data_IF_236763311917
#
_entry.id   IF_236763311917
#
_cell.length_a   1.000
_cell.length_b   1.000
_cell.length_c   1.000
_cell.angle_alpha   90.00
_cell.angle_beta   90.00
_cell.angle_gamma   90.00
#
_symmetry.space_group_name_H-M   'P 1'
#
loop_
_entity.id
_entity.type
_entity.pdbx_description
1 polymer ?
#
# COMPACT_ATOMS: atom_id res chain seq x y z
N UNK A 1 -16.72 -30.37 -9.98
CA UNK A 1 -15.27 -30.02 -8.97
C UNK A 1 -15.98 -29.62 -7.88
N UNK A 2 -15.84 -29.44 -6.69
CA UNK A 2 -15.94 -29.14 -5.29
C UNK A 2 -15.39 -27.76 -5.36
N UNK A 3 -15.83 -26.78 -5.20
CA UNK A 3 -15.13 -25.49 -4.81
C UNK A 3 -15.44 -24.78 -4.02
N UNK A 4 -14.15 -24.20 -3.04
CA UNK A 4 -14.84 -23.50 -2.01
C UNK A 4 -14.24 -21.78 -2.44
N UNK A 5 -15.24 -20.73 -2.32
CA UNK A 5 -15.29 -19.49 -2.20
C UNK A 5 -15.14 -18.70 -1.26
N UNK A 6 -13.51 -18.26 -1.02
CA UNK A 6 -13.05 -17.18 -0.04
C UNK A 6 -13.46 -15.21 -0.16
N UNK A 7 -14.16 -15.38 -0.13
CA UNK A 7 -14.63 -13.81 -0.43
C UNK A 7 -14.36 -12.69 0.35
N UNK A 8 -13.82 -11.09 -0.30
CA UNK A 8 -13.43 -10.38 0.78
C UNK A 8 -12.99 -9.17 -0.25
N UNK A 9 -12.89 -8.24 0.35
CA UNK A 9 -11.85 -6.74 -0.10
C UNK A 9 -10.80 -6.86 -0.43
N UNK A 10 -9.58 -7.88 0.26
CA UNK A 10 -8.42 -7.85 -0.39
C UNK A 10 -7.67 -6.90 -0.26
N UNK A 11 -7.91 -5.84 0.43
CA UNK A 11 -7.01 -4.60 0.42
C UNK A 11 -6.31 -4.59 1.60
N UNK A 12 -5.25 -5.22 1.40
CA UNK A 12 -4.41 -6.14 0.64
C UNK A 12 -4.90 -7.23 1.15
N UNK A 13 -4.70 -8.75 0.06
CA UNK A 13 -4.53 -9.48 0.61
C UNK A 13 -3.19 -9.88 1.37
N UNK A 14 -3.24 -10.75 2.36
CA UNK A 14 -2.31 -11.03 3.36
C UNK A 14 -2.47 -12.86 3.85
N UNK A 15 -1.49 -12.93 4.68
CA UNK A 15 -1.05 -14.57 5.41
C UNK A 15 -2.14 -15.04 5.91
N UNK A 16 -2.74 -14.08 6.49
CA UNK A 16 -4.23 -14.55 7.60
C UNK A 16 -4.95 -14.96 6.00
N UNK A 17 -5.19 -14.52 4.97
CA UNK A 17 -6.24 -14.97 3.70
C UNK A 17 -5.69 -16.50 3.17
N UNK A 18 -4.48 -16.51 2.91
CA UNK A 18 -4.00 -17.87 2.71
C UNK A 18 -3.67 -19.02 3.60
N UNK A 19 -4.10 -18.51 4.65
CA UNK A 19 -3.95 -19.38 5.95
C UNK A 19 -5.13 -20.23 5.66
N UNK A 20 -6.52 -19.61 5.45
CA UNK A 20 -7.76 -20.16 5.71
C UNK A 20 -7.88 -20.73 3.85
N UNK A 21 -7.09 -20.21 2.95
CA UNK A 21 -7.56 -21.39 1.73
C UNK A 21 -6.43 -22.62 2.01
N UNK A 22 -5.74 -22.22 2.43
CA UNK A 22 -4.31 -23.37 3.06
C UNK A 22 -4.97 -24.63 3.41
N UNK A 23 -5.74 -24.34 4.42
CA UNK A 23 -6.41 -25.21 5.42
C UNK A 23 -7.78 -25.87 5.07
N UNK A 24 -8.36 -25.07 4.37
CA UNK A 24 -9.60 -25.20 3.62
C UNK A 24 -8.96 -26.37 2.79
N UNK A 25 -8.05 -26.97 1.59
CA UNK A 25 -7.58 -26.75 0.89
C UNK A 25 -7.47 -28.91 1.34
N UNK A 26 -6.40 -28.51 2.85
CA UNK A 26 -6.00 -29.60 3.68
C UNK A 26 -6.93 -30.42 4.62
N UNK A 27 -8.59 -30.08 5.02
CA UNK A 27 -8.84 -30.27 5.76
C UNK A 27 -10.45 -30.95 5.19
N UNK A 28 -10.90 -30.20 4.32
CA UNK A 28 -12.18 -29.98 3.23
C UNK A 28 -12.24 -31.07 2.65
N UNK A 29 -13.50 -31.38 1.90
CA UNK A 29 -13.42 -32.31 0.89
C UNK A 29 -14.10 -31.29 -0.64
N UNK A 30 -12.60 -30.47 -0.52
CA UNK A 30 -13.02 -29.86 -1.94
C UNK A 30 -11.92 -29.37 -3.04
N UNK A 31 -11.70 -29.65 -4.04
CA UNK A 31 -10.77 -29.29 -5.09
C UNK A 31 -9.74 -28.04 -5.34
N UNK A 32 -10.59 -26.95 -5.68
CA UNK A 32 -9.88 -25.81 -5.51
C UNK A 32 -10.17 -24.77 -4.46
N UNK A 33 -9.80 -23.44 -4.03
CA UNK A 33 -10.23 -22.35 -3.54
C UNK A 33 -10.51 -21.18 -4.19
N UNK A 34 -11.34 -20.57 -4.40
CA UNK A 34 -11.60 -19.39 -5.42
C UNK A 34 -11.14 -17.88 -4.77
N UNK A 35 -10.60 -17.19 -4.98
CA UNK A 35 -10.82 -16.14 -4.09
C UNK A 35 -11.31 -14.74 -5.01
N UNK A 36 -12.47 -14.51 -4.53
CA UNK A 36 -13.63 -13.46 -4.69
C UNK A 36 -13.32 -12.49 -4.71
N UNK A 37 -12.79 -11.13 -5.22
CA UNK A 37 -12.53 -9.64 -4.77
C UNK A 37 -13.71 -9.43 -4.95
N UNK A 38 -14.38 -8.37 -4.04
CA UNK A 38 -15.56 -7.80 -3.98
C UNK A 38 -15.53 -6.48 -5.00
N UNK A 39 -16.37 -6.04 -5.70
CA UNK A 39 -16.34 -4.96 -6.04
C UNK A 39 -16.14 -3.73 -5.45
N UNK A 40 -17.75 -3.65 -5.01
CA UNK A 40 -17.71 -2.85 -3.50
C UNK A 40 -18.38 -4.16 -2.41
N UNK A 41 -17.31 -3.39 -1.15
CA UNK A 41 -17.88 -4.01 -0.44
C UNK A 41 -19.29 -3.35 0.46
N UNK A 42 -20.44 -3.67 0.38
CA UNK A 42 -21.34 -2.76 1.30
C UNK A 42 -21.34 -2.56 2.56
N UNK A 43 -20.54 -3.05 3.22
CA UNK A 43 -20.53 -2.90 4.71
C UNK A 43 -18.95 -1.89 4.95
N UNK A 44 -18.11 -1.62 4.50
CA UNK A 44 -17.07 -1.11 4.78
C UNK A 44 -17.10 0.41 4.17
N UNK A 45 -16.89 1.26 4.88
CA UNK A 45 -17.13 2.60 4.97
C UNK A 45 -15.24 3.13 4.12
N UNK A 46 -15.18 4.22 3.49
CA UNK A 46 -13.44 4.69 3.03
C UNK A 46 -13.19 3.85 2.07
N UNK A 47 -12.44 5.02 1.42
CA UNK A 47 -11.71 4.84 0.01
C UNK A 47 -10.97 3.70 -0.08
N UNK A 48 -11.60 2.49 -1.05
CA UNK A 48 -10.51 1.28 -1.22
C UNK A 48 -9.49 1.54 -2.34
N UNK A 49 -8.72 0.71 -2.46
CA UNK A 49 -7.95 0.61 -3.38
C UNK A 49 -8.86 0.11 -5.12
N UNK A 50 -8.99 0.48 -6.28
CA UNK A 50 -9.54 0.52 -7.24
C UNK A 50 -9.63 -1.31 -7.16
N UNK A 51 -10.77 -1.80 -7.77
CA UNK A 51 -10.71 -3.23 -7.62
C UNK A 51 -9.48 -4.17 -8.42
N UNK A 52 -8.76 -3.48 -9.55
CA UNK A 52 -8.14 -4.59 -10.68
C UNK A 52 -6.78 -4.60 -9.97
N UNK A 53 -6.55 -3.48 -9.20
CA UNK A 53 -5.04 -3.46 -8.22
C UNK A 53 -5.49 -4.95 -6.52
N UNK A 54 -6.32 -5.33 -6.13
CA UNK A 54 -6.98 -5.53 -5.63
C UNK A 54 -7.04 -6.99 -5.98
N UNK A 55 -7.42 -7.36 -7.12
CA UNK A 55 -7.59 -8.76 -8.14
C UNK A 55 -6.24 -9.19 -8.56
N UNK A 56 -5.02 -8.22 -8.77
CA UNK A 56 -3.49 -8.11 -8.89
C UNK A 56 -2.88 -8.81 -8.12
N UNK A 57 -2.98 -8.15 -6.82
CA UNK A 57 -2.30 -8.75 -5.69
C UNK A 57 -2.95 -10.28 -4.92
N UNK A 58 -3.76 -10.10 -5.28
CA UNK A 58 -4.41 -11.67 -5.37
C UNK A 58 -3.78 -13.18 -6.24
N UNK A 59 -4.26 -12.25 -7.63
CA UNK A 59 -3.03 -13.18 -8.38
C UNK A 59 -1.98 -13.54 -8.45
N UNK A 60 -1.23 -12.60 -7.91
CA UNK A 60 0.84 -12.42 -7.31
C UNK A 60 0.45 -13.16 -6.02
N UNK A 61 -0.60 -13.20 -5.18
CA UNK A 61 -0.43 -14.18 -4.03
C UNK A 61 -0.37 -15.66 -4.13
N UNK A 62 -1.46 -15.69 -5.15
CA UNK A 62 -1.45 -16.87 -5.44
C UNK A 62 -0.87 -17.78 -6.15
N UNK A 63 -0.28 -17.20 -7.14
CA UNK A 63 0.30 -17.55 -8.52
C UNK A 63 1.22 -18.93 -7.75
N UNK A 64 1.94 -19.18 -6.52
CA UNK A 64 2.80 -20.78 -6.26
C UNK A 64 1.89 -21.67 -6.08
N UNK A 65 0.22 -21.70 -6.07
CA UNK A 65 -0.96 -22.59 -5.70
C UNK A 65 -1.55 -23.03 -6.95
N UNK A 66 -1.46 -24.11 -7.52
CA UNK A 66 -2.39 -24.51 -8.25
C UNK A 66 -3.58 -24.54 -8.35
N UNK A 67 -3.82 -25.33 -6.74
CA UNK A 67 -5.33 -25.09 -7.01
C UNK A 67 -6.25 -23.70 -6.25
N UNK A 68 -5.27 -22.89 -5.73
CA UNK A 68 -5.73 -21.20 -5.58
C UNK A 68 -6.40 -20.66 -7.34
N UNK A 69 -7.61 -20.06 -7.20
CA UNK A 69 -7.36 -19.60 -8.48
C UNK A 69 -8.42 -18.16 -8.12
N UNK A 70 -8.47 -17.01 -8.98
CA UNK A 70 -8.59 -15.74 -8.78
C UNK A 70 -10.36 -15.84 -9.78
N UNK A 71 -11.22 -15.63 -8.94
CA UNK A 71 -12.81 -15.56 -9.47
C UNK A 71 -12.97 -13.63 -9.61
N UNK A 72 -13.05 -13.17 -11.14
CA UNK A 72 -13.41 -12.06 -10.91
C UNK A 72 -14.95 -11.28 -11.19
N UNK A 73 -15.82 -12.27 -11.26
CA UNK A 73 -17.18 -12.37 -11.44
C UNK A 73 -17.80 -10.99 -10.99
N UNK A 74 -17.66 -10.59 -9.26
CA UNK A 74 -17.99 -9.56 -9.12
C UNK A 74 -18.29 -7.99 -9.52
N UNK A 75 -16.47 -8.27 -10.48
CA UNK A 75 -15.88 -7.02 -10.99
C UNK A 75 -17.01 -6.90 -12.28
N UNK A 76 -17.76 -8.06 -13.20
CA UNK A 76 -18.40 -8.21 -14.52
C UNK A 76 -20.17 -7.75 -13.64
N UNK A 77 -20.25 -8.12 -12.59
CA UNK A 77 -21.94 -7.91 -12.18
C UNK A 77 -21.72 -6.59 -12.04
N UNK A 78 -23.24 -5.74 -12.68
CA UNK A 78 -23.40 -4.63 -12.13
C UNK A 78 -24.13 -4.36 -11.25
N UNK A 79 -24.12 -3.26 -10.35
CA UNK A 79 -24.41 -2.76 -9.07
C UNK A 79 -23.67 -3.58 -7.63
N UNK A 80 -24.42 -3.68 -6.71
CA UNK A 80 -23.63 -4.35 -5.41
C UNK A 80 -23.70 -5.71 -5.38
N UNK A 81 -22.36 -6.00 -4.80
CA UNK A 81 -21.84 -6.98 -4.80
C UNK A 81 -22.31 -8.31 -3.70
N UNK A 82 -23.88 -8.64 -3.77
CA UNK A 82 -24.49 -9.49 -3.24
C UNK A 82 -24.28 -11.04 -3.44
N UNK A 83 -23.98 -11.54 -2.33
CA UNK A 83 -23.36 -13.28 -2.36
C UNK A 83 -24.66 -13.95 -2.48
N UNK A 84 -25.88 -13.79 -2.89
CA UNK A 84 -26.71 -14.64 -3.05
C UNK A 84 -27.03 -14.32 -4.76
N UNK A 85 -26.31 -13.12 -5.50
CA UNK A 85 -25.99 -12.75 -7.09
C UNK A 85 -25.33 -13.78 -7.64
N UNK A 86 -24.04 -13.21 -6.49
CA UNK A 86 -22.58 -14.53 -7.25
C UNK A 86 -22.76 -15.97 -7.49
N UNK A 87 -23.46 -16.26 -6.26
CA UNK A 87 -23.91 -17.87 -6.18
C UNK A 87 -24.59 -18.28 -7.26
N UNK A 88 -26.02 -17.61 -7.48
CA UNK A 88 -26.66 -17.88 -8.56
C UNK A 88 -25.99 -17.70 -9.56
N UNK A 89 -25.55 -16.55 -9.90
CA UNK A 89 -24.13 -16.69 -11.27
C UNK A 89 -23.26 -17.52 -11.52
N UNK A 90 -22.56 -17.94 -10.35
CA UNK A 90 -21.42 -18.96 -10.54
C UNK A 90 -22.09 -20.70 -10.83
N UNK A 91 -23.35 -20.84 -10.31
CA UNK A 91 -24.36 -21.94 -10.61
C UNK A 91 -24.86 -21.89 -11.88
N UNK A 92 -25.14 -21.19 -12.40
CA UNK A 92 -25.39 -20.80 -13.94
C UNK A 92 -24.20 -20.90 -14.89
N UNK A 93 -23.00 -20.59 -14.57
CA UNK A 93 -22.02 -20.48 -15.32
C UNK A 93 -21.24 -21.93 -15.49
N UNK A 94 -21.17 -22.58 -14.28
CA UNK A 94 -20.55 -24.22 -14.02
C UNK A 94 -21.96 -24.89 -13.66
N UNK A 95 -22.78 -25.50 -13.99
CA UNK A 95 -23.94 -26.21 -13.80
C UNK A 95 -23.23 -27.54 -13.16
N UNK A 96 -21.77 -28.24 -13.60
CA UNK A 96 -21.65 -29.25 -12.97
C UNK A 96 -20.95 -29.27 -11.51
N UNK A 97 -20.32 -27.73 -10.77
CA UNK A 97 -19.85 -26.93 -10.22
C UNK A 97 -20.56 -27.40 -8.83
N UNK A 98 -19.78 -27.59 -7.50
CA UNK A 98 -20.53 -27.50 -5.84
C UNK A 98 -19.51 -26.37 -5.33
N UNK A 99 -20.67 -25.57 -4.82
CA UNK A 99 -20.19 -24.38 -4.05
C UNK A 99 -20.85 -24.72 -2.86
N UNK A 100 -18.87 -23.74 -2.10
CA UNK A 100 -18.84 -23.46 -0.78
C UNK A 100 -18.77 -22.21 -0.35
N UNK A 101 -18.88 -21.59 0.50
CA UNK A 101 -18.40 -20.43 1.09
C UNK A 101 -17.45 -21.12 2.60
N UNK A 102 -15.88 -20.08 2.60
CA UNK A 102 -15.25 -19.53 3.52
C UNK A 102 -14.94 -18.49 4.35
N UNK A 103 -15.59 -18.43 5.63
CA UNK A 103 -15.98 -17.38 6.20
C UNK A 103 -15.06 -17.51 7.38
N UNK A 104 -14.82 -15.93 8.32
CA UNK A 104 -14.35 -16.10 9.69
C UNK A 104 -15.63 -16.01 10.85
N UNK A 105 -15.69 -15.52 11.82
CA UNK A 105 -16.33 -15.61 12.92
C UNK A 105 -16.60 -14.28 13.17
N UNK A 106 -16.04 -13.59 12.43
CA UNK A 106 -16.68 -12.08 12.30
C UNK A 106 -17.96 -11.71 11.32
N UNK A 107 -17.60 -12.58 10.54
CA UNK A 107 -18.93 -12.80 8.92
C UNK A 107 -19.92 -13.55 9.99
N UNK A 108 -19.43 -14.82 10.04
CA UNK A 108 -20.87 -15.96 10.58
C UNK A 108 -22.05 -15.19 11.95
N UNK A 109 -20.89 -14.23 12.48
CA UNK A 109 -21.52 -13.61 13.67
C UNK A 109 -22.93 -12.75 13.23
N UNK A 110 -22.68 -11.96 11.46
CA UNK A 110 -23.32 -10.86 11.32
C UNK A 110 -24.19 -11.52 10.07
N UNK A 111 -24.09 -12.84 10.09
CA UNK A 111 -24.89 -13.69 8.55
C UNK A 111 -26.20 -13.45 8.14
N UNK A 112 -26.77 -13.06 9.15
CA UNK A 112 -28.20 -12.85 9.32
C UNK A 112 -28.62 -11.19 8.67
N UNK A 113 -27.70 -10.45 8.52
CA UNK A 113 -27.86 -9.37 7.98
C UNK A 113 -27.28 -9.10 6.54
N UNK A 114 -27.02 -10.51 5.72
CA UNK A 114 -26.65 -10.40 4.38
C UNK A 114 -28.08 -10.76 3.73
N UNK A 115 -27.43 -10.15 2.03
CA UNK A 115 -28.95 -10.20 1.71
C UNK A 115 -29.65 -11.24 1.25
N UNK A 116 -30.47 -11.84 1.56
CA UNK A 116 -31.57 -13.16 1.61
C UNK A 116 -30.56 -14.43 2.11
N UNK A 117 -30.10 -13.78 3.30
CA UNK A 117 -29.33 -15.11 3.78
C UNK A 117 -30.23 -16.29 4.46
N UNK A 118 -31.42 -16.61 4.54
CA UNK A 118 -32.07 -17.63 4.37
C UNK A 118 -31.85 -18.31 3.17
N UNK A 119 -32.50 -17.45 2.17
CA UNK A 119 -31.93 -18.34 0.41
C UNK A 119 -30.41 -18.92 0.67
N UNK A 120 -29.66 -18.24 0.90
CA UNK A 120 -28.00 -18.46 0.62
C UNK A 120 -27.56 -19.61 1.40
N UNK A 121 -28.54 -19.60 2.85
CA UNK A 121 -27.78 -20.58 3.37
C UNK A 121 -28.58 -22.68 2.43
N UNK A 122 -29.71 -22.32 1.96
CA UNK A 122 -30.09 -23.11 0.82
C UNK A 122 -29.14 -23.61 -0.63
N UNK A 123 -28.24 -22.29 -0.69
CA UNK A 123 -27.60 -22.32 -2.12
C UNK A 123 -26.20 -22.69 -1.97
N UNK A 124 -25.80 -22.75 -0.57
CA UNK A 124 -24.31 -23.39 -0.27
C UNK A 124 -24.11 -24.02 0.96
N UNK A 125 -23.29 -24.58 1.07
CA UNK A 125 -22.38 -24.64 2.56
C UNK A 125 -21.65 -23.57 2.98
N UNK A 126 -21.59 -23.55 4.09
CA UNK A 126 -20.86 -22.25 4.57
C UNK A 126 -19.81 -22.67 5.80
N UNK A 127 -18.50 -23.07 5.55
CA UNK A 127 -17.37 -22.87 6.22
C UNK A 127 -16.79 -22.17 7.41
N UNK A 128 -17.03 -21.83 8.59
CA UNK A 128 -16.32 -21.25 9.58
C UNK A 128 -15.23 -21.62 10.17
N UNK A 129 -14.20 -20.34 9.89
CA UNK A 129 -12.48 -20.72 10.79
C UNK A 129 -12.91 -19.53 11.81
N UNK A 130 -12.55 -20.53 12.79
CA UNK A 130 -12.46 -19.52 13.67
C UNK A 130 -11.70 -20.06 15.09
N UNK A 131 -10.73 -18.66 15.67
CA UNK A 131 -10.28 -18.58 16.69
C UNK A 131 -10.63 -19.15 18.15
N UNK A 132 -11.80 -19.46 18.13
CA UNK A 132 -12.63 -20.56 19.15
C UNK A 132 -12.86 -22.05 19.15
N UNK A 133 -12.92 -22.81 19.68
CA UNK A 133 -13.52 -24.00 19.44
C UNK A 133 -14.90 -24.37 19.74
N UNK A 134 -15.21 -23.27 20.87
CA UNK A 134 -16.80 -23.11 21.66
C UNK A 134 -17.52 -22.58 21.19
N UNK A 135 -17.78 -21.75 20.19
CA UNK A 135 -18.94 -20.40 20.14
C UNK A 135 -19.91 -21.12 19.24
N UNK A 136 -20.63 -20.56 19.69
CA UNK A 136 -22.01 -20.85 18.62
C UNK A 136 -22.05 -20.37 17.50
N UNK A 137 -22.27 -21.48 16.34
CA UNK A 137 -22.57 -21.20 15.15
C UNK A 137 -23.92 -21.00 14.68
N UNK A 138 -24.27 -20.31 13.86
CA UNK A 138 -25.82 -19.76 12.96
C UNK A 138 -25.58 -21.42 12.14
N UNK A 139 -27.05 -21.82 12.54
CA UNK A 139 -27.59 -23.07 11.89
C UNK A 139 -27.57 -23.55 10.64
N UNK A 140 -27.52 -24.69 10.66
CA UNK A 140 -26.45 -25.01 9.00
C UNK A 140 -25.03 -24.99 8.35
N UNK A 141 -24.11 -24.03 9.54
CA UNK A 141 -22.93 -23.90 9.07
C UNK A 141 -21.76 -24.88 9.71
N UNK A 142 -20.59 -25.36 9.12
CA UNK A 142 -20.02 -25.99 9.89
C UNK A 142 -18.40 -25.24 10.13
N UNK A 143 -18.01 -26.20 11.43
CA UNK A 143 -16.97 -25.07 12.15
C UNK A 143 -15.46 -25.89 11.37
N UNK A 144 -14.62 -24.90 10.78
CA UNK A 144 -13.18 -25.69 10.73
C UNK A 144 -12.29 -25.00 11.77
N UNK A 145 -11.50 -25.93 12.53
CA UNK A 145 -10.52 -25.44 13.53
C UNK A 145 -9.49 -25.02 12.72
N UNK A 146 -9.04 -24.01 13.35
CA UNK A 146 -7.61 -23.58 13.05
C UNK A 146 -6.49 -22.69 13.44
N UNK A 147 -5.52 -22.32 13.34
CA UNK A 147 -4.73 -21.64 14.23
C UNK A 147 -4.78 -19.97 13.39
N UNK A 148 -5.37 -19.09 13.67
CA UNK A 148 -5.26 -17.93 12.80
C UNK A 148 -4.23 -17.02 13.21
N UNK A 149 -3.57 -16.59 11.93
CA UNK A 149 -2.78 -15.41 11.71
C UNK A 149 -3.44 -14.15 12.60
N UNK A 150 -2.90 -13.47 13.84
CA UNK A 150 -3.76 -12.09 14.26
C UNK A 150 -3.25 -11.32 13.07
N UNK A 151 -3.75 -11.26 11.90
CA UNK A 151 -3.39 -9.62 10.98
C UNK A 151 -4.87 -9.54 10.47
N UNK A 152 -5.19 -8.37 9.98
CA UNK A 152 -5.68 -7.45 9.05
C UNK A 152 -5.49 -6.86 7.97
N UNK A 153 -6.15 -6.78 7.02
CA UNK A 153 -5.31 -5.13 5.54
C UNK A 153 -5.72 -4.51 6.56
N UNK A 154 -6.41 -3.78 7.60
CA UNK A 154 -6.60 -2.26 7.91
C UNK A 154 -5.20 -2.17 8.30
N UNK A 155 -4.85 -2.88 9.54
CA UNK A 155 -3.64 -3.08 10.19
C UNK A 155 -2.50 -2.66 8.96
N UNK A 156 -2.32 -3.32 8.33
CA UNK A 156 -1.26 -3.44 7.15
C UNK A 156 -1.61 -2.02 6.03
N UNK A 157 -2.35 -1.51 5.91
CA UNK A 157 -2.96 -0.32 5.30
C UNK A 157 -2.44 0.95 6.13
N UNK A 158 -2.51 0.58 7.73
CA UNK A 158 -1.62 1.79 8.72
C UNK A 158 -0.10 1.69 8.89
N UNK A 159 0.34 0.69 8.08
CA UNK A 159 2.33 -0.02 8.23
C UNK A 159 2.17 -0.94 9.15
N UNK A 160 1.08 -1.24 9.93
CA UNK A 160 1.59 -2.40 10.90
C UNK A 160 1.45 -3.81 10.36
N UNK A 161 2.23 -4.88 11.06
CA UNK A 161 1.98 -6.12 10.26
C UNK A 161 1.93 -6.15 8.92
N UNK A 162 3.01 -5.44 8.20
CA UNK A 162 3.42 -5.60 6.84
C UNK A 162 4.29 -7.10 6.72
N UNK A 163 4.89 -7.61 7.89
CA UNK A 163 5.04 -8.66 7.56
C UNK A 163 4.49 -10.25 7.03
N UNK A 164 2.83 -10.03 7.16
CA UNK A 164 1.91 -10.76 6.48
C UNK A 164 1.71 -10.55 5.05
N UNK A 165 2.39 -9.19 4.51
CA UNK A 165 2.42 -9.56 2.96
C UNK A 165 3.25 -10.52 2.41
N UNK A 166 2.48 -11.76 1.53
CA UNK A 166 3.64 -12.32 0.39
C UNK A 166 4.66 -10.98 -0.26
N UNK A 167 5.80 -11.40 -0.35
CA UNK A 167 6.92 -10.85 -1.19
C UNK A 167 6.15 -10.01 -2.43
N UNK A 168 5.80 -10.89 -3.24
CA UNK A 168 4.92 -10.75 -4.64
C UNK A 168 4.04 -9.28 -4.49
N UNK A 169 3.32 -9.28 -3.45
CA UNK A 169 2.35 -8.61 -3.18
C UNK A 169 3.05 -6.62 -2.89
N UNK A 170 4.44 -7.31 -1.56
CA UNK A 170 5.09 -6.33 -1.17
C UNK A 170 5.31 -4.99 -2.53
N UNK A 171 5.79 -6.10 -3.12
CA UNK A 171 6.68 -5.67 -4.65
C UNK A 171 5.49 -4.75 -5.38
N UNK A 172 4.11 -5.33 -5.37
CA UNK A 172 3.33 -4.51 -6.03
C UNK A 172 2.99 -3.36 -5.73
N UNK A 173 2.64 -3.34 -4.46
CA UNK A 173 2.14 -2.19 -3.91
C UNK A 173 3.39 -1.41 -4.13
N UNK A 174 4.80 -1.45 -3.61
CA UNK A 174 5.75 -0.38 -3.62
C UNK A 174 5.47 0.06 -5.15
N UNK A 175 5.51 -0.70 -6.07
CA UNK A 175 5.76 0.02 -7.86
C UNK A 175 4.76 0.73 -7.97
N UNK A 176 3.46 0.55 -7.05
CA UNK A 176 2.03 1.23 -7.55
C UNK A 176 1.73 2.10 -6.70
N UNK A 177 2.84 2.62 -5.50
CA UNK A 177 2.75 3.39 -4.45
C UNK A 177 1.43 3.34 -3.61
N UNK A 178 0.82 1.63 -3.56
CA UNK A 178 -0.40 1.57 -2.57
C UNK A 178 -0.33 1.66 -1.53
N UNK A 179 -0.84 2.59 -0.70
CA UNK A 179 -1.09 2.31 0.90
C UNK A 179 0.09 3.45 1.20
N UNK A 180 1.13 3.82 0.75
CA UNK A 180 2.53 4.48 0.75
C UNK A 180 2.00 5.89 1.84
N UNK A 181 0.83 6.76 1.51
CA UNK A 181 0.25 7.74 1.96
C UNK A 181 0.47 7.55 3.19
N UNK A 182 -0.36 6.71 3.59
CA UNK A 182 -0.78 6.14 4.97
C UNK A 182 0.50 5.66 5.81
N UNK A 183 1.36 4.93 5.16
CA UNK A 183 2.95 4.68 5.93
C UNK A 183 3.35 5.68 6.34
N UNK A 184 3.82 6.51 5.31
CA UNK A 184 4.34 7.84 5.37
C UNK A 184 3.90 9.00 6.81
N UNK A 185 2.73 8.51 6.70
CA UNK A 185 2.17 9.58 8.07
C UNK A 185 2.06 8.75 9.34
N UNK A 186 1.75 7.66 9.48
CA UNK A 186 2.14 6.71 10.70
C UNK A 186 3.73 6.88 11.10
N UNK A 187 4.46 7.71 10.29
CA UNK A 187 6.06 7.36 10.31
C UNK A 187 6.51 8.91 11.29
N UNK A 188 5.68 9.73 10.99
CA UNK A 188 5.51 11.21 11.40
C UNK A 188 4.84 12.17 11.86
N UNK A 189 5.06 13.24 12.30
CA UNK A 189 4.24 13.91 12.77
C UNK A 189 3.35 14.50 11.61
N UNK A 190 2.26 15.09 12.07
CA UNK A 190 1.19 15.87 11.46
C UNK A 190 1.54 16.97 10.16
N UNK A 191 2.85 17.78 11.05
CA UNK A 191 3.06 19.09 10.47
C UNK A 191 4.05 18.68 9.31
N UNK A 192 5.03 17.49 9.28
CA UNK A 192 5.90 17.18 8.50
C UNK A 192 5.38 16.29 7.75
N UNK A 193 4.03 15.54 7.73
CA UNK A 193 3.08 14.84 7.13
C UNK A 193 2.58 15.78 5.56
N UNK A 194 1.91 16.77 6.12
CA UNK A 194 1.72 18.25 5.84
C UNK A 194 2.56 18.75 4.67
N UNK A 195 3.75 18.72 5.16
CA UNK A 195 5.40 19.17 4.37
C UNK A 195 5.17 18.36 3.15
N UNK A 196 5.04 16.69 3.21
CA UNK A 196 5.31 15.68 2.44
C UNK A 196 4.74 15.63 1.55
N UNK A 197 3.09 16.03 1.57
CA UNK A 197 1.92 16.24 1.11
C UNK A 197 2.31 17.06 -0.06
N UNK A 198 2.39 18.50 0.65
CA UNK A 198 2.42 19.53 -0.51
C UNK A 198 3.82 19.78 -1.01
N UNK A 199 4.99 18.97 -1.13
CA UNK A 199 5.99 18.70 -1.20
C UNK A 199 5.64 17.86 -2.51
N UNK A 200 5.26 16.99 -2.50
CA UNK A 200 4.83 15.89 -3.62
C UNK A 200 3.75 16.16 -4.48
N UNK A 201 2.78 17.43 -4.38
CA UNK A 201 1.88 17.98 -5.34
C UNK A 201 2.78 19.34 -6.15
N UNK A 202 4.10 19.94 -5.88
CA UNK A 202 4.75 20.33 -6.17
C UNK A 202 5.86 19.18 -7.25
N UNK A 203 6.33 18.48 -6.82
CA UNK A 203 7.09 17.12 -7.50
C UNK A 203 6.02 16.91 -8.67
N UNK A 204 5.11 16.58 -8.58
CA UNK A 204 4.04 16.17 -9.50
C UNK A 204 4.11 17.25 -10.46
N UNK A 205 3.45 18.51 -9.82
CA UNK A 205 3.75 19.85 -10.75
C UNK A 205 4.61 19.84 -11.79
N UNK A 206 5.69 20.09 -11.29
CA UNK A 206 7.27 20.18 -12.17
C UNK A 206 7.44 18.81 -13.30
N UNK A 207 6.77 17.74 -12.38
CA UNK A 207 7.38 16.78 -14.04
C UNK A 207 6.37 16.89 -14.95
N UNK A 208 5.46 16.79 -14.14
CA UNK A 208 3.77 17.34 -15.46
C UNK A 208 4.39 18.72 -16.67
N UNK A 209 4.99 19.41 -16.23
CA UNK A 209 5.73 20.64 -16.86
C UNK A 209 6.97 19.72 -17.99
N UNK A 210 7.33 19.13 -17.65
CA UNK A 210 8.65 18.41 -17.74
C UNK A 210 8.50 17.16 -18.45
N UNK A 211 7.21 17.09 -18.42
CA UNK A 211 6.72 15.50 -19.18
C UNK A 211 7.50 14.27 -18.75
N UNK A 212 7.35 14.28 -17.54
CA UNK A 212 7.72 13.50 -16.76
C UNK A 212 7.01 12.46 -16.20
N UNK A 213 7.06 11.27 -15.68
CA UNK A 213 6.20 10.29 -14.94
C UNK A 213 5.67 11.06 -13.41
N UNK A 214 4.19 11.68 -13.71
CA UNK A 214 4.44 12.14 -12.25
C UNK A 214 3.91 10.75 -11.21
N UNK A 215 3.96 10.11 -11.67
CA UNK A 215 3.70 8.74 -9.87
C UNK A 215 4.98 8.56 -9.44
N UNK A 216 5.71 8.57 -9.85
CA UNK A 216 7.69 8.47 -9.27
C UNK A 216 8.12 10.12 -9.07
N UNK A 217 7.53 10.68 -9.39
CA UNK A 217 7.64 12.44 -8.65
C UNK A 217 6.52 12.86 -7.27
N UNK A 218 5.56 11.86 -7.62
CA UNK A 218 4.18 11.51 -6.40
C UNK A 218 4.75 10.92 -5.64
N UNK A 219 5.39 9.60 -5.46
CA UNK A 219 6.23 8.92 -4.77
C UNK A 219 7.38 8.95 -3.89
N UNK A 220 8.48 10.08 -4.85
CA UNK A 220 9.41 10.78 -4.27
C UNK A 220 9.25 11.97 -3.17
N UNK A 221 8.53 12.28 -3.85
CA UNK A 221 7.76 13.76 -3.04
C UNK A 221 7.26 13.66 -1.30
N UNK A 222 6.04 12.57 -1.32
CA UNK A 222 5.64 12.12 -0.40
C UNK A 222 6.76 11.08 0.21
N UNK A 223 7.84 10.79 0.09
CA UNK A 223 8.54 9.87 1.39
C UNK A 223 9.66 10.32 1.31
N UNK A 224 9.99 11.60 1.18
CA UNK A 224 11.94 12.09 1.01
C UNK A 224 11.89 12.47 2.43
N UNK A 225 10.83 12.88 3.69
CA UNK A 225 11.61 13.05 4.80
C UNK A 225 10.87 12.09 5.98
N UNK A 226 10.69 10.57 4.98
CA UNK A 226 10.25 9.53 5.81
C UNK A 226 10.83 9.09 7.13
N UNK A 227 12.35 9.38 7.24
CA UNK A 227 13.06 9.35 8.33
C UNK A 227 14.37 10.68 9.32
N UNK A 228 12.92 11.98 8.60
CA UNK A 228 13.34 13.31 9.20
C UNK A 228 13.55 13.11 10.58
N UNK A 229 12.11 12.59 11.48
CA UNK A 229 12.06 12.52 13.22
C UNK A 229 12.74 11.20 13.83
N UNK A 230 13.52 10.57 12.81
CA UNK A 230 13.94 8.93 13.26
C UNK A 230 15.06 9.60 14.49
N UNK A 231 14.80 8.74 15.79
CA UNK A 231 15.56 8.92 16.57
C UNK A 231 17.24 8.75 16.74
N UNK A 232 17.50 9.68 17.48
CA UNK A 232 19.62 9.41 16.71
C UNK A 232 19.55 8.18 16.93
N UNK A 233 19.76 7.61 18.37
CA UNK A 233 20.50 6.31 18.61
C UNK A 233 19.68 4.65 17.20
N UNK A 234 18.51 4.91 16.65
CA UNK A 234 18.49 4.25 15.86
C UNK A 234 18.90 4.82 13.99
N UNK A 235 19.02 5.84 14.01
CA UNK A 235 19.58 6.70 13.03
C UNK A 235 21.22 6.15 12.74
N UNK A 236 21.95 6.32 13.87
CA UNK A 236 22.93 5.89 13.99
C UNK A 236 23.56 4.39 14.25
N UNK A 237 22.82 3.94 14.57
CA UNK A 237 23.26 2.12 14.11
C UNK A 237 22.44 1.93 12.85
N UNK A 238 21.42 2.52 12.07
CA UNK A 238 21.33 2.55 10.73
C UNK A 238 22.52 2.95 9.59
N UNK A 239 22.96 4.05 10.28
CA UNK A 239 24.13 4.91 9.41
C UNK A 239 25.54 3.75 9.54
N UNK A 240 25.66 3.53 10.41
CA UNK A 240 26.67 2.36 10.78
C UNK A 240 27.06 1.04 9.91
N UNK A 241 25.50 0.65 9.90
CA UNK A 241 25.22 -0.79 9.07
C UNK A 241 25.25 -0.84 7.69
N UNK A 242 24.82 0.70 7.22
CA UNK A 242 24.18 0.59 5.69
C UNK A 242 24.81 1.99 5.06
N UNK A 243 25.28 2.74 5.45
CA UNK A 243 25.99 3.91 5.34
C UNK A 243 27.73 4.28 6.05
N UNK A 244 28.21 3.29 6.29
CA UNK A 244 29.16 3.76 6.98
C UNK A 244 30.60 4.48 6.32
N UNK A 245 30.50 5.08 5.22
CA UNK A 245 31.27 6.17 4.81
C UNK A 245 30.80 7.56 4.79
N UNK A 246 29.17 7.92 5.14
CA UNK A 246 28.77 9.08 5.38
C UNK A 246 28.33 9.39 6.73
N UNK A 247 28.89 8.57 7.77
CA UNK A 247 29.38 8.66 9.22
C UNK A 247 29.37 9.90 9.40
N UNK A 248 30.26 10.63 9.11
CA UNK A 248 31.19 12.03 9.16
C UNK A 248 30.61 13.31 8.83
N UNK A 249 29.17 13.22 8.18
CA UNK A 249 28.70 14.19 7.45
C UNK A 249 27.80 14.63 8.44
N UNK A 250 27.60 15.79 8.05
CA UNK A 250 26.26 16.40 8.89
C UNK A 250 24.91 16.10 9.25
N UNK A 251 24.54 15.56 10.68
CA UNK A 251 23.39 14.77 11.03
C UNK A 251 22.19 15.12 10.14
N UNK A 252 22.28 16.28 9.85
CA UNK A 252 21.04 17.04 9.27
C UNK A 252 20.66 16.76 7.46
N UNK A 253 21.79 15.86 7.52
CA UNK A 253 21.84 15.08 5.91
C UNK A 253 21.45 13.40 6.30
N UNK A 254 21.32 13.03 6.90
CA UNK A 254 21.46 11.84 7.30
C UNK A 254 19.88 10.47 6.64
N UNK A 255 19.14 11.41 6.81
CA UNK A 255 17.25 11.18 6.61
C UNK A 255 17.47 10.82 5.19
N UNK A 256 18.46 11.88 4.69
CA UNK A 256 18.35 11.63 2.80
C UNK A 256 18.53 10.10 2.43
N UNK A 257 19.96 9.79 2.83
CA UNK A 257 20.55 8.69 3.00
C UNK A 257 19.69 7.50 3.27
N UNK A 258 19.20 7.41 4.64
CA UNK A 258 18.39 6.64 5.79
C UNK A 258 17.09 6.56 4.42
N UNK A 259 16.67 7.86 4.55
CA UNK A 259 15.30 7.85 3.39
C UNK A 259 15.19 7.36 2.47
N UNK A 260 16.35 7.11 1.50
CA UNK A 260 16.67 6.05 0.24
C UNK A 260 16.23 4.74 0.77
N UNK A 261 17.21 4.47 1.75
CA UNK A 261 17.55 2.58 1.87
C UNK A 261 16.50 2.49 2.80
N UNK A 262 15.65 3.19 3.37
CA UNK A 262 13.91 2.51 4.11
C UNK A 262 12.63 2.80 3.04
N UNK A 263 13.03 3.58 2.23
CA UNK A 263 11.42 3.81 1.02
C UNK A 263 12.32 2.49 0.26
N UNK A 264 13.16 1.71 0.41
CA UNK A 264 13.61 0.62 -0.65
C UNK A 264 12.96 -0.47 0.04
N UNK A 265 13.51 -0.58 1.67
CA UNK A 265 13.47 -1.92 2.22
C UNK A 265 11.73 -1.77 2.90
N UNK A 266 11.06 -0.88 3.16
CA UNK A 266 9.96 -0.99 3.98
C UNK A 266 8.91 0.22 3.34
N UNK A 267 8.94 0.93 2.79
CA UNK A 267 7.80 0.88 1.22
C UNK A 267 8.20 -0.06 0.09
N UNK A 268 8.61 -0.11 0.20
CA UNK A 268 9.08 -1.57 -0.90
C UNK A 268 9.33 -1.25 -2.36
N UNK A 269 9.71 0.35 -2.58
CA UNK A 269 10.04 1.06 -3.80
C UNK A 269 11.27 0.33 -4.69
N UNK A 270 10.87 0.41 -5.44
CA UNK A 270 12.24 -0.68 -6.41
C UNK A 270 12.58 0.52 -7.28
N UNK A 271 12.02 1.36 -7.79
CA UNK A 271 12.21 2.34 -8.90
C UNK A 271 13.36 3.04 -8.62
N UNK A 272 14.76 2.69 -9.25
CA UNK A 272 15.98 3.79 -9.39
C UNK A 272 15.98 5.01 -8.79
N UNK A 273 15.26 5.77 -10.35
CA UNK A 273 14.28 7.32 -9.54
C UNK A 273 14.19 7.66 -9.09
N UNK A 274 13.33 7.13 -7.89
CA UNK A 274 12.86 7.31 -6.62
C UNK A 274 13.55 7.13 -5.52
N UNK A 275 14.43 6.58 -5.65
CA UNK A 275 15.34 5.81 -4.15
C UNK A 275 16.71 6.76 -4.39
N UNK A 276 17.15 7.37 -5.71
CA UNK A 276 18.19 8.21 -5.97
C UNK A 276 17.94 9.54 -6.19
N UNK A 277 16.44 9.95 -6.49
CA UNK A 277 15.86 11.21 -5.74
C UNK A 277 15.63 11.76 -4.23
N UNK A 278 15.28 10.66 -3.33
CA UNK A 278 15.27 10.42 -2.23
C UNK A 278 16.46 10.98 -1.42
N UNK A 279 17.72 9.86 -2.09
CA UNK A 279 18.87 10.00 -1.14
C UNK A 279 19.70 11.21 -1.82
N UNK A 280 19.40 11.95 -2.79
CA UNK A 280 20.36 13.34 -3.50
C UNK A 280 19.25 14.83 -2.74
N UNK A 281 18.44 14.31 -2.02
CA UNK A 281 17.46 15.42 -1.98
C UNK A 281 18.11 16.83 -0.85
N UNK A 282 18.80 16.59 -0.16
CA UNK A 282 19.27 17.50 0.74
C UNK A 282 20.59 18.11 0.54
N UNK A 283 20.94 17.19 -0.35
CA UNK A 283 22.38 18.34 -0.68
C UNK A 283 22.10 18.85 -2.38
N UNK A 284 21.25 18.52 -2.99
CA UNK A 284 20.81 18.61 -4.08
C UNK A 284 22.03 18.31 -5.21
N UNK A 285 22.72 17.17 -5.05
CA UNK A 285 24.10 16.83 -6.28
C UNK A 285 23.71 15.88 -7.18
N UNK A 286 22.30 15.43 -6.95
CA UNK A 286 21.76 15.01 -7.97
C UNK A 286 21.68 15.46 -9.68
N UNK A 287 22.04 15.07 -10.07
CA UNK A 287 21.97 15.67 -11.97
C UNK A 287 20.84 15.34 -12.75
N UNK A 288 19.79 13.93 -12.08
CA UNK A 288 18.64 13.12 -12.70
C UNK A 288 17.43 14.38 -12.67
N UNK A 289 16.44 14.37 -13.43
CA UNK A 289 15.81 15.28 -13.47
C UNK A 289 14.76 15.46 -12.35
N UNK A 290 14.14 13.92 -11.79
CA UNK A 290 13.55 13.77 -9.99
C UNK A 290 14.40 14.31 -8.96
N UNK A 291 16.03 14.41 -9.32
CA UNK A 291 16.52 14.79 -8.16
C UNK A 291 16.49 15.98 -7.63
N UNK A 292 16.85 16.64 -8.97
CA UNK A 292 16.31 18.03 -9.18
C UNK A 292 15.51 18.62 -8.76
N UNK A 293 14.37 18.05 -9.19
CA UNK A 293 12.92 18.36 -9.09
C UNK A 293 12.23 17.88 -7.32
N UNK A 294 13.11 17.09 -6.68
CA UNK A 294 12.57 17.21 -5.40
C UNK A 294 13.55 17.86 -4.41
N UNK A 295 14.62 18.32 -4.85
CA UNK A 295 15.21 19.31 -4.18
C UNK A 295 14.81 20.51 -4.19
N UNK A 296 14.20 21.25 -5.40
CA UNK A 296 13.81 22.29 -5.36
C UNK A 296 12.28 22.27 -4.88
N UNK A 297 11.39 21.30 -5.10
CA UNK A 297 9.88 20.94 -4.25
C UNK A 297 10.55 21.51 -2.93
N UNK A 298 10.98 20.54 -2.34
CA UNK A 298 11.08 20.44 -0.58
C UNK A 298 11.90 21.63 -0.52
N UNK A 299 12.89 22.49 -1.21
CA UNK A 299 13.35 23.88 -1.24
C UNK A 299 11.76 25.34 -0.82
N UNK A 300 11.13 24.83 -2.49
CA UNK A 300 10.38 25.89 -2.54
C UNK A 300 8.85 25.55 -2.05
N UNK A 301 8.66 24.37 -1.23
CA UNK A 301 7.37 23.98 -0.47
C UNK A 301 6.57 25.18 0.09
N UNK A 302 5.21 25.52 -0.78
CA UNK A 302 4.57 26.44 0.00
C UNK A 302 3.96 26.03 1.55
N UNK A 303 3.84 25.29 2.04
CA UNK A 303 3.63 25.30 3.36
C UNK A 303 4.83 25.43 4.10
N UNK A 304 6.20 26.14 3.95
CA UNK A 304 7.13 26.94 4.57
C UNK A 304 6.58 28.09 4.92
N UNK A 305 5.35 29.07 4.49
CA UNK A 305 5.24 30.04 4.61
C UNK A 305 5.65 31.23 4.37
N UNK A 306 6.70 30.98 2.97
CA UNK A 306 6.95 32.33 1.86
C UNK A 306 6.50 31.81 0.62
N UNK A 307 6.29 33.18 -0.44
CA UNK A 307 5.93 33.30 -1.73
C UNK A 307 7.14 32.55 -2.65
N UNK A 308 6.80 31.13 -2.88
CA UNK A 308 7.91 30.65 -4.04
C UNK A 308 7.27 30.68 -5.33
N UNK A 309 6.37 31.65 -5.51
CA UNK A 309 5.78 31.17 -7.31
C UNK A 309 6.16 31.47 -8.61
N UNK A 310 7.64 32.98 -8.35
CA UNK A 310 8.21 33.15 -9.23
C UNK A 310 9.07 32.21 -9.49
N UNK A 311 10.02 31.23 -8.38
CA UNK A 311 11.16 30.72 -8.62
C UNK A 311 10.46 29.24 -9.44
N UNK A 312 8.70 28.57 -8.89
CA UNK A 312 8.07 27.41 -9.14
C UNK A 312 8.39 27.75 -10.43
N UNK A 313 7.99 28.73 -10.99
CA UNK A 313 7.21 29.44 -12.57
C UNK A 313 8.45 29.58 -13.75
N UNK A 314 10.01 29.36 -12.58
CA UNK A 314 10.74 29.29 -13.42
C UNK A 314 11.47 28.08 -13.49
N UNK A 315 11.16 27.22 -12.74
CA UNK A 315 11.41 25.64 -12.39
C UNK A 315 10.67 24.83 -13.56
N UNK A 316 9.23 25.52 -13.78
CA UNK A 316 8.65 24.70 -14.50
C UNK A 316 8.93 24.86 -16.41
N UNK A 317 9.89 26.60 -16.59
CA UNK A 317 10.07 26.47 -17.76
C UNK A 317 11.78 25.95 -17.53
N UNK A 318 12.25 25.91 -16.55
CA UNK A 318 13.66 25.13 -16.88
C UNK A 318 14.16 24.78 -15.37
N UNK A 319 14.35 23.31 -15.39
CA UNK A 319 14.96 22.75 -14.00
C UNK A 319 16.35 23.42 -14.37
N UNK A 320 16.94 23.73 -14.98
CA UNK A 320 18.42 24.23 -14.48
C UNK A 320 18.34 25.31 -14.03
N UNK A 321 17.76 26.09 -15.07
CA UNK A 321 17.51 27.75 -14.17
C UNK A 321 17.03 27.66 -13.11
N UNK A 322 15.85 27.05 -12.73
CA UNK A 322 15.45 27.06 -11.45
C UNK A 322 16.25 26.80 -10.28
N UNK A 323 17.03 25.33 -10.31
CA UNK A 323 17.82 24.74 -9.60
C UNK A 323 19.00 25.88 -9.48
N UNK A 324 19.63 26.48 -10.47
CA UNK A 324 20.57 27.62 -10.40
C UNK A 324 20.07 28.64 -9.31
N UNK A 325 18.71 29.30 -9.17
CA UNK A 325 18.41 30.41 -8.73
C UNK A 325 18.20 29.65 -7.23
N UNK A 326 17.69 28.23 -6.79
CA UNK A 326 17.26 28.05 -5.58
C UNK A 326 18.50 27.92 -4.91
N UNK A 327 19.83 27.43 -5.53
CA UNK A 327 21.16 27.22 -4.83
C UNK A 327 22.04 28.73 -4.19
N UNK A 328 21.76 29.50 -5.14
CA UNK A 328 21.82 30.83 -4.87
C UNK A 328 21.07 31.42 -3.83
N UNK A 329 19.93 31.22 -3.62
CA UNK A 329 19.60 31.92 -2.81
C UNK A 329 19.26 31.37 -1.73
N UNK A 330 19.50 29.45 -1.33
CA UNK A 330 20.06 28.57 -0.26
C UNK A 330 21.28 29.53 0.34
N UNK A 331 22.33 29.83 -0.57
CA UNK A 331 23.78 30.37 -0.42
C UNK A 331 23.81 31.79 0.65
N UNK A 332 22.48 32.48 -0.01
CA UNK A 332 22.38 34.35 0.37
C UNK A 332 21.89 33.77 1.62
N UNK A 333 21.07 32.59 2.10
CA UNK A 333 20.22 32.96 3.22
C UNK A 333 20.96 32.00 4.68
N UNK A 334 22.16 31.30 4.24
CA UNK A 334 22.90 30.58 4.96
C UNK A 334 23.88 31.69 5.53
N UNK A 335 24.40 32.65 4.21
CA UNK A 335 25.51 33.59 4.70
C UNK A 335 24.57 34.96 5.65
N UNK A 336 23.31 34.64 5.23
CA UNK A 336 22.85 35.54 6.30
C UNK A 336 22.33 35.53 7.89
N UNK A 337 22.54 34.03 7.96
CA UNK A 337 22.26 33.15 9.11
C UNK A 337 23.90 32.62 9.47
N UNK A 338 24.78 33.20 9.05
CA UNK A 338 26.57 33.50 9.65
C UNK A 338 27.02 31.76 9.06
N UNK A 339 26.27 31.29 8.65
CA UNK A 339 26.87 29.46 8.32
C UNK A 339 27.75 29.26 7.64
N UNK A 340 27.52 30.39 6.22
CA UNK A 340 28.98 29.95 5.84
C UNK A 340 29.50 31.37 5.07
N UNK A 341 30.28 31.60 5.02
CA UNK A 341 31.29 33.01 4.80
C UNK A 341 31.37 33.96 3.66
#
# INVERSE_FOLDING_TARGET
MRIALLGGSFDPIHEGHLRIAKTALAKLPIDEVWFLPCKDAPLKKGQQVAFHHRCAMVKLAIAPYRKMKLCTLEGELDGVSYTIRTIKELKKRFPHDTFSFLIGDDQAAQFDKWKDSAQLKQEACFYVFSRHEDGQLPTGMKRVPMQLISVSSTEIRNGEKKWALPKTVRRYIGSNGLYVINWVKASMSEKRFQHSVSVAEVCVRLAHAHHLDEHVAWCMGIAHDICKQMPFEKAKIWMIHHMPSHLQENRAIWHGYIGADYAKRFLYMEDKRIISAIYHHVLGDGASPYAIILYVADKLDPARGYDSSEQLLLCEKSLSLGLARVKQEQQEYLRKKGVIS
#
